data_IF_905313635105
#
_entry.id   IF_905313635105
#
_cell.length_a   1.000
_cell.length_b   1.000
_cell.length_c   1.000
_cell.angle_alpha   90.00
_cell.angle_beta   90.00
_cell.angle_gamma   90.00
#
_symmetry.space_group_name_H-M   'P 1'
#
loop_
_entity.id
_entity.type
_entity.pdbx_description
1 polymer ?
#
# COMPACT_ATOMS: atom_id res chain seq x y z
N UNK A 1 -10.28 -10.95 -6.98
CA UNK A 1 -9.63 -11.07 -7.74
C UNK A 1 -8.03 -10.40 -7.28
N UNK A 2 -8.39 -8.94 -7.23
CA UNK A 2 -6.89 -8.32 -6.87
C UNK A 2 -5.95 -8.82 -5.66
N UNK A 3 -7.23 -8.83 -4.65
CA UNK A 3 -6.61 -9.28 -3.28
C UNK A 3 -5.92 -10.82 -3.27
N UNK A 4 -6.87 -11.55 -4.06
CA UNK A 4 -5.78 -13.00 -4.16
C UNK A 4 -4.45 -12.87 -4.45
N UNK A 5 -4.42 -11.91 -5.13
CA UNK A 5 -3.08 -11.92 -5.98
C UNK A 5 -2.35 -10.40 -5.40
N UNK A 6 -2.29 -10.03 -4.32
CA UNK A 6 -1.96 -8.93 -3.61
C UNK A 6 -0.53 -9.57 -3.35
N UNK A 7 0.47 -8.55 -3.80
CA UNK A 7 1.94 -8.56 -3.49
C UNK A 7 2.38 -8.65 -2.12
N UNK A 8 2.54 -9.70 -1.11
CA UNK A 8 3.37 -9.78 -0.04
C UNK A 8 4.74 -10.26 0.31
N UNK A 9 5.35 -10.17 -1.18
CA UNK A 9 6.41 -11.19 -1.44
C UNK A 9 7.66 -10.81 0.06
N UNK A 10 7.87 -8.79 0.29
CA UNK A 10 8.57 -8.53 1.21
C UNK A 10 8.57 -8.60 2.19
N UNK A 11 7.38 -8.57 3.22
CA UNK A 11 6.32 -8.63 4.39
C UNK A 11 6.41 -10.19 4.47
N UNK A 12 6.58 -11.03 3.38
CA UNK A 12 5.35 -12.57 3.94
C UNK A 12 5.95 -13.48 3.66
N UNK A 13 7.23 -13.24 2.48
CA UNK A 13 8.13 -14.57 1.98
C UNK A 13 9.25 -14.89 2.87
N UNK A 14 9.25 -16.09 3.21
CA UNK A 14 10.47 -16.80 4.38
C UNK A 14 11.47 -16.01 3.95
N UNK A 15 12.50 -15.88 2.56
CA UNK A 15 13.30 -15.05 2.19
C UNK A 15 13.57 -13.68 2.36
N UNK A 16 12.48 -13.35 2.66
CA UNK A 16 12.42 -11.68 3.10
C UNK A 16 12.26 -11.54 4.18
N UNK A 17 11.22 -12.31 4.87
CA UNK A 17 10.71 -11.94 6.60
C UNK A 17 11.83 -12.11 7.53
N UNK A 18 13.24 -13.03 7.10
CA UNK A 18 14.44 -13.10 8.07
C UNK A 18 14.83 -11.85 8.31
N UNK A 19 15.30 -11.05 7.08
CA UNK A 19 15.82 -9.36 7.27
C UNK A 19 15.24 -8.38 7.76
N UNK A 20 13.86 -8.89 8.49
CA UNK A 20 12.94 -8.13 8.89
C UNK A 20 13.31 -8.48 10.27
N UNK A 21 14.36 -7.16 11.03
CA UNK A 21 14.41 -7.14 12.40
C UNK A 21 14.06 -6.14 13.39
N UNK A 22 13.88 -4.78 12.95
CA UNK A 22 13.59 -3.55 13.27
C UNK A 22 12.64 -3.09 12.05
N UNK A 23 12.02 -1.60 13.14
CA UNK A 23 10.94 -1.06 12.38
C UNK A 23 11.52 -0.06 11.48
N UNK A 24 12.40 0.51 10.68
CA UNK A 24 13.40 0.70 10.06
C UNK A 24 13.10 -0.66 9.01
N UNK A 25 13.78 -1.82 8.78
CA UNK A 25 13.59 -2.59 8.14
C UNK A 25 11.68 -2.92 7.58
N UNK A 26 11.15 -3.28 8.44
CA UNK A 26 9.38 -3.25 8.83
C UNK A 26 8.87 -2.07 7.68
N UNK A 27 9.50 -1.03 7.64
CA UNK A 27 8.81 0.13 6.90
C UNK A 27 9.27 0.24 5.29
N UNK A 28 10.62 -0.17 5.48
CA UNK A 28 11.36 -0.13 4.64
C UNK A 28 10.74 -1.60 3.21
N UNK A 29 10.57 -2.48 4.40
CA UNK A 29 9.84 -3.32 3.34
C UNK A 29 8.51 -3.40 2.73
N UNK A 30 7.31 -2.50 4.00
CA UNK A 30 5.96 -2.77 3.49
C UNK A 30 6.20 -1.36 2.10
N UNK A 31 7.20 -0.44 1.96
CA UNK A 31 7.16 0.83 0.85
C UNK A 31 7.74 -0.32 -0.25
N UNK A 32 8.28 -1.36 -0.19
CA UNK A 32 8.91 -2.33 -1.22
C UNK A 32 7.88 -2.71 -1.62
N UNK A 33 6.66 -3.31 -0.61
CA UNK A 33 5.49 -4.17 -0.80
C UNK A 33 4.37 -3.48 -1.95
N UNK A 34 4.21 -2.58 -1.02
CA UNK A 34 3.35 -1.29 -1.88
C UNK A 34 3.49 -1.16 -3.27
N UNK A 35 4.70 -0.53 -3.40
CA UNK A 35 5.99 -0.16 -4.54
C UNK A 35 5.80 -0.96 -5.60
N UNK A 36 6.19 -2.40 -5.30
CA UNK A 36 5.85 -3.69 -6.08
C UNK A 36 4.57 -3.92 -6.37
N UNK A 37 3.57 -4.08 -5.91
CA UNK A 37 2.30 -4.10 -6.09
C UNK A 37 1.29 -2.73 -7.37
N UNK A 38 1.92 -1.71 -6.69
CA UNK A 38 1.23 -0.53 -7.55
C UNK A 38 1.55 -0.61 -9.16
N UNK A 39 3.35 -0.67 -9.27
CA UNK A 39 4.00 -0.89 -10.87
C UNK A 39 3.07 -2.45 -11.46
N UNK A 40 2.91 -3.62 -10.57
CA UNK A 40 2.92 -4.50 -11.69
C UNK A 40 1.16 -4.44 -11.99
N UNK A 41 0.24 -3.84 -10.78
CA UNK A 41 -0.94 -3.24 -10.81
C UNK A 41 -1.16 -2.22 -12.15
N UNK A 42 -0.54 -1.61 -12.65
CA UNK A 42 -0.54 -0.09 -13.06
C UNK A 42 0.13 -0.99 -14.86
N UNK A 43 0.62 -2.17 -14.59
CA UNK A 43 1.51 -2.90 -15.85
C UNK A 43 -0.04 -3.91 -16.35
N UNK A 44 -0.72 -4.42 -15.26
CA UNK A 44 -2.08 -5.16 -15.69
C UNK A 44 -3.41 -4.32 -16.23
N UNK A 45 -3.46 -3.21 -15.42
CA UNK A 45 -4.53 -2.01 -15.43
C UNK A 45 -4.34 -1.82 -16.95
N UNK A 46 -2.80 -1.14 -17.77
CA UNK A 46 -3.02 -0.36 -19.25
C UNK A 46 -3.19 -1.84 -19.80
N UNK A 47 -2.66 -3.20 -19.83
CA UNK A 47 -3.03 -4.05 -20.46
C UNK A 47 -4.36 -4.82 -20.97
N UNK A 48 -5.07 -4.72 -19.85
CA UNK A 48 -6.96 -5.02 -19.81
C UNK A 48 -7.69 -4.00 -20.28
N UNK A 49 -7.71 -2.80 -20.29
CA UNK A 49 -8.33 -1.70 -20.60
C UNK A 49 -7.71 -1.13 -22.61
N UNK A 50 -6.55 -2.24 -22.88
CA UNK A 50 -6.86 -1.72 -24.74
C UNK A 50 -5.94 -0.84 -25.17
N UNK A 51 -6.39 0.27 -24.20
CA UNK A 51 -5.32 1.83 -24.44
C UNK A 51 -4.20 1.93 -23.85
N UNK A 52 -3.07 1.12 -23.09
CA UNK A 52 -2.11 1.60 -22.34
C UNK A 52 -1.44 2.61 -22.99
N UNK A 53 -1.63 3.48 -24.44
CA UNK A 53 -0.75 4.79 -24.71
C UNK A 53 -1.52 5.85 -23.80
N UNK A 54 -3.48 5.76 -23.76
CA UNK A 54 -3.85 7.01 -23.82
C UNK A 54 -3.60 6.49 -21.86
N UNK A 55 -3.61 5.66 -21.53
CA UNK A 55 -3.31 5.76 -20.15
C UNK A 55 -1.88 6.03 -19.74
N UNK A 56 -1.26 6.27 -20.69
CA UNK A 56 0.37 6.19 -19.91
C UNK A 56 0.62 8.16 -20.18
N UNK A 57 -0.36 8.71 -21.48
CA UNK A 57 -0.57 10.12 -21.51
C UNK A 57 -1.56 10.49 -20.31
N UNK A 58 -2.21 10.19 -20.05
CA UNK A 58 -3.10 10.53 -19.09
C UNK A 58 -1.98 10.95 -17.57
N UNK A 59 -1.39 9.82 -17.49
CA UNK A 59 -0.84 10.20 -16.40
C UNK A 59 0.65 10.77 -16.53
N UNK A 60 1.51 11.00 -17.70
CA UNK A 60 2.09 12.35 -17.91
C UNK A 60 1.48 13.79 -18.30
N UNK A 61 -0.12 13.69 -18.29
CA UNK A 61 -0.26 14.91 -18.11
C UNK A 61 -0.94 15.31 -16.54
N UNK A 62 -0.49 14.49 -16.06
CA UNK A 62 -0.84 14.81 -14.15
C UNK A 62 -1.75 14.11 -13.56
N UNK A 63 -2.45 13.08 -14.31
CA UNK A 63 -3.75 12.87 -14.01
C UNK A 63 -3.56 10.99 -13.56
N UNK A 64 -3.80 10.57 -12.00
CA UNK A 64 -4.14 9.09 -11.82
C UNK A 64 -5.39 9.09 -12.88
N UNK A 65 -5.38 7.61 -13.62
CA UNK A 65 -6.66 7.44 -14.06
C UNK A 65 -8.14 6.90 -12.86
N UNK A 66 -9.19 7.76 -12.68
CA UNK A 66 -9.85 7.03 -11.46
C UNK A 66 -10.28 5.99 -11.13
N UNK A 67 -10.48 5.26 -12.04
CA UNK A 67 -10.43 3.60 -11.53
C UNK A 67 -9.14 2.58 -11.15
N UNK A 68 -8.32 3.45 -11.79
CA UNK A 68 -6.48 2.75 -11.50
C UNK A 68 -6.65 3.31 -9.16
N UNK A 69 -6.94 4.65 -9.63
CA UNK A 69 -6.72 5.11 -8.14
C UNK A 69 -7.64 4.89 -7.29
N UNK A 70 -8.58 4.00 -7.64
CA UNK A 70 -9.92 3.87 -6.88
C UNK A 70 -8.97 2.00 -6.54
N UNK A 71 -8.69 1.43 -7.36
CA UNK A 71 -7.66 0.36 -6.92
C UNK A 71 -6.43 0.31 -5.99
N UNK A 72 -5.80 1.23 -6.19
CA UNK A 72 -4.73 1.85 -5.46
C UNK A 72 -5.10 2.18 -3.82
N UNK A 73 -6.74 2.53 -3.69
CA UNK A 73 -7.21 3.01 -1.99
C UNK A 73 -7.64 1.45 -1.60
N UNK A 74 -7.93 0.36 -2.44
CA UNK A 74 -8.43 -1.07 -2.01
C UNK A 74 -7.19 -1.88 -1.49
N UNK A 75 -6.21 -1.48 -2.30
CA UNK A 75 -4.60 -1.86 -1.92
C UNK A 75 -4.06 -1.45 -0.81
N UNK A 76 -4.13 -0.28 -0.11
CA UNK A 76 -4.04 0.34 1.13
C UNK A 76 -4.49 -0.42 2.02
N UNK A 77 -5.99 -0.24 1.92
CA UNK A 77 -6.50 -0.56 2.78
C UNK A 77 -6.74 -2.29 2.83
N UNK A 78 -6.21 -2.87 2.39
CA UNK A 78 -5.94 -4.44 2.42
C UNK A 78 -4.27 -4.34 3.22
N UNK A 79 -3.10 -3.81 2.96
CA UNK A 79 -2.11 -3.74 3.90
C UNK A 79 -1.94 -2.77 4.68
N UNK A 80 -3.45 -2.53 5.23
CA UNK A 80 -3.84 -1.76 6.39
C UNK A 80 -4.25 -2.76 7.55
N UNK A 81 -5.26 -3.47 7.29
CA UNK A 81 -5.90 -4.53 7.28
C UNK A 81 -4.92 -5.72 7.56
N UNK A 82 -3.98 -6.01 7.01
CA UNK A 82 -2.85 -7.33 7.43
C UNK A 82 -2.00 -6.60 8.41
N UNK A 83 -1.42 -5.14 7.97
CA UNK A 83 -1.07 -4.69 9.76
C UNK A 83 -1.27 -4.70 10.85
N UNK A 84 -2.86 -4.42 10.75
CA UNK A 84 -3.45 -4.77 12.21
C UNK A 84 -4.23 -5.73 12.51
N UNK A 85 -4.13 -7.22 11.67
CA UNK A 85 -4.17 -8.62 11.56
C UNK A 85 -5.87 -8.62 11.68
N UNK A 86 -6.49 -7.49 11.08
CA UNK A 86 -7.76 -7.51 10.40
C UNK A 86 -8.41 -8.05 9.37
N UNK A 87 -7.07 -8.51 8.57
CA UNK A 87 -7.46 -8.94 7.29
C UNK A 87 -8.02 -10.27 7.36
N UNK A 88 -9.51 -10.41 6.50
CA UNK A 88 -10.43 -11.43 6.41
C UNK A 88 -10.10 -12.56 5.66
N UNK A 89 -9.13 -12.57 5.19
CA UNK A 89 -8.71 -13.88 4.20
C UNK A 89 -8.33 -15.37 4.98
N UNK A 90 -8.63 -16.11 4.81
CA UNK A 90 -7.61 -17.20 5.25
C UNK A 90 -6.29 -17.77 5.42
N UNK A 91 -5.73 -17.06 7.00
CA UNK A 91 -4.59 -17.03 7.38
C UNK A 91 -3.91 -18.85 7.61
N UNK A 92 -3.66 -18.97 6.27
CA UNK A 92 -2.96 -20.81 6.28
C UNK A 92 -1.74 -20.71 6.70
N UNK A 93 -0.71 -21.60 6.96
CA UNK A 93 0.10 -21.84 7.58
C UNK A 93 1.50 -21.29 6.84
N UNK A 94 1.06 -21.96 5.20
CA UNK A 94 2.09 -21.34 4.03
C UNK A 94 1.69 -20.09 3.12
N UNK A 95 0.89 -19.53 3.61
CA UNK A 95 0.38 -18.37 3.29
C UNK A 95 1.15 -17.05 3.46
N UNK A 96 1.46 -16.17 1.99
CA UNK A 96 2.22 -14.77 2.38
C UNK A 96 1.14 -14.00 3.85
N UNK A 97 -0.08 -14.22 3.79
CA UNK A 97 -1.12 -13.26 4.52
C UNK A 97 -0.48 -13.81 6.08
N UNK A 98 -0.38 -15.21 6.44
CA UNK A 98 0.35 -15.36 8.21
C UNK A 98 1.73 -14.82 7.84
N UNK A 99 2.44 -15.42 6.69
CA UNK A 99 3.55 -14.98 6.83
C UNK A 99 3.86 -13.38 7.09
N UNK A 100 3.11 -12.78 7.14
CA UNK A 100 3.05 -11.02 6.62
C UNK A 100 2.64 -10.43 8.27
N UNK A 101 1.70 -11.31 9.13
CA UNK A 101 1.43 -11.11 10.11
C UNK A 101 2.48 -11.82 10.99
N UNK A 102 2.65 -12.41 10.95
CA UNK A 102 3.98 -13.42 12.37
C UNK A 102 5.02 -12.26 12.17
N UNK A 103 5.58 -11.82 11.01
CA UNK A 103 7.00 -10.57 10.20
C UNK A 103 6.54 -9.62 11.42
N UNK A 104 5.45 -8.97 10.92
CA UNK A 104 4.60 -7.92 11.90
C UNK A 104 4.70 -8.09 13.28
N UNK A 105 3.74 -8.75 13.80
CA UNK A 105 3.94 -9.40 15.10
C UNK A 105 5.26 -9.85 15.75
N UNK A 106 6.34 -9.97 15.26
CA UNK A 106 7.70 -9.66 15.58
C UNK A 106 8.59 -8.94 16.01
N UNK A 107 8.34 -8.01 14.87
CA UNK A 107 8.87 -6.44 15.75
C UNK A 107 8.04 -6.15 16.45
N UNK A 108 6.86 -6.18 16.73
CA UNK A 108 5.77 -5.57 17.68
C UNK A 108 5.76 -6.31 18.89
N UNK A 109 6.59 -6.54 20.06
CA UNK A 109 6.86 -6.92 21.11
C UNK A 109 5.52 -7.91 21.59
N UNK A 110 5.21 -9.56 21.57
CA UNK A 110 4.34 -10.11 22.15
C UNK A 110 3.59 -9.74 23.71
N UNK A 111 4.88 -9.13 25.10
CA UNK A 111 4.65 -8.59 26.10
C UNK A 111 4.18 -7.07 26.03
N UNK A 112 4.64 -6.58 25.22
CA UNK A 112 4.09 -4.83 25.43
C UNK A 112 3.66 -4.31 24.41
N UNK A 113 3.25 -5.09 23.27
CA UNK A 113 2.33 -4.53 22.09
C UNK A 113 3.22 -3.22 21.20
N UNK A 114 4.57 -3.26 21.79
CA UNK A 114 5.34 -2.06 21.27
C UNK A 114 6.58 -2.64 20.49
N UNK A 115 6.52 -1.79 19.17
CA UNK A 115 8.18 -1.63 18.55
C UNK A 115 9.16 -1.60 19.52
N UNK A 116 10.43 -1.48 19.12
CA UNK A 116 11.78 -1.28 19.66
C UNK A 116 12.09 0.02 20.00
N UNK A 117 11.46 0.77 19.35
CA UNK A 117 11.43 2.56 19.56
C UNK A 117 10.24 2.62 20.99
N UNK A 118 9.35 1.66 21.20
CA UNK A 118 8.31 2.06 22.08
C UNK A 118 6.75 2.13 21.60
N UNK A 119 6.64 2.71 20.22
CA UNK A 119 5.16 3.08 19.43
C UNK A 119 4.46 1.80 19.34
N UNK A 120 3.66 1.78 19.88
CA UNK A 120 2.16 1.06 19.22
C UNK A 120 2.17 0.66 18.10
N UNK A 121 1.07 -0.13 17.30
CA UNK A 121 0.93 -0.33 15.90
C UNK A 121 0.28 0.80 15.46
N UNK A 122 -0.80 1.28 16.26
CA UNK A 122 -1.35 2.25 15.65
C UNK A 122 -0.41 3.78 15.56
N UNK A 123 0.49 4.29 16.55
CA UNK A 123 0.98 5.25 16.11
C UNK A 123 2.81 4.70 15.18
N UNK A 124 2.85 3.98 14.84
CA UNK A 124 3.97 3.42 13.73
C UNK A 124 3.24 3.59 12.49
N UNK A 125 1.41 3.06 12.52
CA UNK A 125 0.49 3.09 10.72
C UNK A 125 0.70 4.70 11.23
N UNK A 126 0.21 5.43 11.95
CA UNK A 126 0.12 6.82 11.69
C UNK A 126 1.18 7.87 11.39
N UNK A 127 2.39 7.31 11.59
CA UNK A 127 3.83 7.86 10.90
C UNK A 127 3.60 7.39 9.86
N UNK A 128 3.84 5.89 9.55
CA UNK A 128 4.34 5.35 8.61
C UNK A 128 3.33 4.90 7.41
N UNK A 129 2.08 4.66 7.56
CA UNK A 129 1.16 4.67 6.44
C UNK A 129 1.34 5.60 5.20
N UNK A 130 1.11 7.19 5.97
CA UNK A 130 2.11 8.24 4.60
C UNK A 130 3.04 7.60 3.64
N UNK A 131 3.90 7.28 4.54
CA UNK A 131 4.97 6.82 3.50
C UNK A 131 4.84 5.76 2.54
N UNK A 132 3.53 4.39 2.97
CA UNK A 132 3.27 3.10 2.20
C UNK A 132 2.65 3.97 0.73
N UNK A 133 1.92 4.62 1.46
CA UNK A 133 1.17 5.71 -0.11
C UNK A 133 2.33 6.39 -0.63
N UNK A 134 3.31 7.40 -0.27
CA UNK A 134 3.78 7.85 -1.34
C UNK A 134 4.48 6.85 -1.91
N UNK A 135 5.30 5.61 -1.12
CA UNK A 135 5.70 4.23 -1.79
C UNK A 135 5.15 4.20 -3.07
N UNK A 136 3.69 4.23 -2.93
CA UNK A 136 2.97 3.34 -4.68
C UNK A 136 2.93 4.40 -5.67
N UNK A 137 2.83 5.85 -5.26
CA UNK A 137 2.78 6.97 -5.92
C UNK A 137 4.33 6.71 -6.81
N UNK A 138 5.66 6.44 -5.68
CA UNK A 138 6.81 6.87 -6.36
C UNK A 138 6.66 5.82 -7.44
N UNK A 139 5.98 4.46 -7.35
CA UNK A 139 6.23 3.52 -7.81
C UNK A 139 5.22 3.25 -9.26
N UNK A 140 4.17 3.99 -9.21
CA UNK A 140 3.23 4.56 -10.50
C UNK A 140 3.90 5.91 -11.29
N UNK A 141 4.75 6.77 -10.82
CA UNK A 141 5.46 8.05 -11.43
C UNK A 141 6.74 7.75 -11.97
N UNK A 142 7.51 6.52 -11.50
CA UNK A 142 8.99 6.13 -11.26
C UNK A 142 9.50 6.42 -13.19
N UNK A 143 8.31 5.84 -14.27
CA UNK A 143 8.46 5.71 -15.65
C UNK A 143 8.46 7.06 -16.15
N UNK A 144 7.48 7.70 -15.46
CA UNK A 144 7.22 9.42 -16.36
C UNK A 144 8.91 10.13 -16.06
N UNK A 145 9.22 10.82 -17.36
CA UNK A 145 10.60 11.51 -17.55
C UNK A 145 10.69 13.13 -17.12
N UNK A 146 9.27 13.67 -16.76
CA UNK A 146 9.39 15.01 -16.32
C UNK A 146 9.08 14.75 -15.09
N UNK A 147 9.85 15.61 -14.45
CA UNK A 147 10.11 15.97 -13.19
C UNK A 147 9.23 16.59 -12.40
N UNK A 148 8.82 17.87 -13.40
CA UNK A 148 7.54 18.79 -12.73
C UNK A 148 6.27 17.82 -12.43
N UNK A 149 5.79 17.33 -13.29
CA UNK A 149 4.63 16.55 -13.73
C UNK A 149 4.56 15.53 -12.04
N UNK A 150 5.90 14.80 -12.19
CA UNK A 150 5.84 13.51 -11.18
C UNK A 150 5.84 14.41 -9.50
N UNK A 151 6.58 15.71 -9.37
CA UNK A 151 6.30 16.57 -8.25
C UNK A 151 4.64 16.85 -8.36
N UNK A 152 3.90 17.24 -9.71
CA UNK A 152 2.66 17.28 -9.56
C UNK A 152 1.28 16.33 -9.05
N UNK A 153 1.61 15.14 -9.72
CA UNK A 153 1.00 14.07 -9.23
C UNK A 153 1.16 13.59 -7.78
N UNK A 154 2.64 13.38 -7.34
CA UNK A 154 2.76 13.23 -5.80
C UNK A 154 1.91 14.17 -5.01
N UNK A 155 2.18 15.35 -5.29
CA UNK A 155 1.22 16.29 -4.43
C UNK A 155 -0.70 16.31 -4.66
N UNK A 156 -0.86 16.47 -5.37
CA UNK A 156 -2.32 16.14 -5.42
C UNK A 156 -2.60 14.73 -5.39
N UNK A 157 -2.41 13.60 -5.50
CA UNK A 157 -2.72 12.65 -4.45
C UNK A 157 -1.99 12.33 -3.29
N UNK A 158 -0.93 13.13 -2.98
CA UNK A 158 -0.59 12.41 -1.40
C UNK A 158 -1.12 12.54 -0.34
N UNK A 159 -1.05 11.70 0.26
CA UNK A 159 -2.01 11.41 1.55
C UNK A 159 -2.47 12.37 2.69
N UNK A 160 -1.60 13.40 2.68
CA UNK A 160 -2.52 14.67 3.58
C UNK A 160 -3.98 15.51 2.60
N UNK A 161 -3.02 15.43 0.99
CA UNK A 161 -4.32 16.24 0.29
C UNK A 161 -5.59 15.25 0.15
N UNK A 162 -5.21 14.04 -0.05
CA UNK A 162 -6.64 12.69 0.03
C UNK A 162 -7.52 12.61 1.83
N UNK A 163 -6.58 12.99 2.24
CA UNK A 163 -7.17 13.77 3.67
C UNK A 163 -8.34 14.55 3.76
N UNK A 164 -7.79 16.09 3.12
CA UNK A 164 -8.86 17.35 3.25
C UNK A 164 -9.82 17.31 2.58
N UNK A 165 -10.38 16.94 1.54
CA UNK A 165 -11.97 17.44 0.83
C UNK A 165 -12.32 16.46 -0.07
N UNK A 166 -13.64 16.72 -0.10
CA UNK A 166 -15.09 16.46 0.05
C UNK A 166 -15.06 16.66 -1.79
N UNK A 167 -16.00 15.51 -2.33
CA UNK A 167 -16.97 15.33 -3.70
C UNK A 167 -17.32 13.47 -3.73
N UNK A 168 -17.40 13.06 -3.39
CA UNK A 168 -18.14 12.05 -2.95
C UNK A 168 -17.10 10.80 -3.69
N UNK A 169 -15.56 10.57 -3.37
CA UNK A 169 -14.36 10.16 -2.88
C UNK A 169 -13.99 9.74 -1.75
N UNK A 170 -14.18 8.46 -1.00
CA UNK A 170 -14.44 8.05 0.42
C UNK A 170 -12.97 8.34 1.09
N UNK A 171 -12.54 9.58 2.29
CA UNK A 171 -11.08 9.62 2.45
C UNK A 171 -9.99 8.73 2.91
N UNK A 172 -8.88 8.66 1.87
CA UNK A 172 -8.15 7.55 2.20
C UNK A 172 -7.95 6.73 3.35
N UNK A 173 -7.73 7.55 4.73
CA UNK A 173 -7.65 7.15 5.85
C UNK A 173 -8.66 6.47 6.09
N UNK A 174 -10.37 6.71 5.90
CA UNK A 174 -11.76 6.43 6.55
C UNK A 174 -11.64 5.34 5.51
N UNK A 175 -11.44 5.83 4.37
CA UNK A 175 -11.78 4.39 3.43
C UNK A 175 -10.98 3.16 4.01
N UNK A 176 -9.56 3.05 4.03
CA UNK A 176 -9.04 2.39 4.21
C UNK A 176 -8.99 1.74 6.01
N UNK A 177 -9.59 2.39 6.48
CA UNK A 177 -10.31 2.08 8.17
C UNK A 177 -11.59 1.51 8.23
N UNK A 178 -12.62 1.30 7.50
CA UNK A 178 -13.61 0.75 7.23
C UNK A 178 -13.49 -0.44 7.27
N UNK A 179 -14.33 -1.40 7.56
CA UNK A 179 -14.23 -3.17 7.65
C UNK A 179 -13.74 -3.69 6.73
N UNK A 180 -12.98 -4.46 6.57
CA UNK A 180 -12.54 -5.05 4.93
C UNK A 180 -14.03 -5.66 4.14
N UNK A 181 -15.17 -6.50 4.77
CA UNK A 181 -15.68 -6.74 4.52
C UNK A 181 -17.22 -5.47 3.74
N UNK A 182 -17.26 -4.63 4.27
CA UNK A 182 -17.80 -3.47 3.35
C UNK A 182 -17.06 -2.74 2.25
N UNK A 183 -15.46 -3.16 2.13
CA UNK A 183 -15.21 -2.71 1.33
C UNK A 183 -15.39 -3.64 0.09
N UNK A 184 -14.53 -4.73 0.31
CA UNK A 184 -14.47 -5.67 -1.17
C UNK A 184 -16.11 -6.62 -1.78
#
# INVERSE_FOLDING_TARGET
>A
PRRQKLCLYYIGHENETGKITTEYDLRKAFIKTAAAETFFAWHYYKNKNGNGKDLDEQLNNGEIPPEFLRSMFYTFGDYRDIFFDTDISAKTDKSHVKGAIDCIGKVFSKTSGKSPSGKTPTEWWDEHGKEIWEGMLCALTNGLTDDEKKKEIKNKYSYDQLKKTSNGTPFLEEFSSRPQFLRW
#
